data_IF_835211649997
#
_entry.id   IF_835211649997
#
_cell.length_a   1.000
_cell.length_b   1.000
_cell.length_c   1.000
_cell.angle_alpha   90.00
_cell.angle_beta   90.00
_cell.angle_gamma   90.00
#
_symmetry.space_group_name_H-M   'P 1'
#
loop_
_entity.id
_entity.type
_entity.pdbx_description
1 polymer ?
#
# COMPACT_ATOMS: atom_id res chain seq x y z
N UNK A 1 -10.63 32.83 19.03
CA UNK A 1 -11.44 32.12 19.55
C UNK A 1 -10.26 30.95 20.30
N UNK A 2 -10.68 31.14 21.63
CA UNK A 2 -9.52 30.29 22.54
C UNK A 2 -10.01 29.08 22.68
N UNK A 3 -9.84 27.70 22.39
CA UNK A 3 -10.30 26.49 23.08
C UNK A 3 -9.05 25.69 23.94
N UNK A 4 -9.22 25.46 25.29
CA UNK A 4 -8.95 25.35 26.25
C UNK A 4 -8.56 23.90 25.99
N UNK A 5 -7.39 23.45 27.02
CA UNK A 5 -6.80 22.18 26.80
C UNK A 5 -7.24 21.74 28.63
N UNK A 6 -8.18 20.74 28.17
CA UNK A 6 -8.45 19.72 29.73
C UNK A 6 -7.39 18.91 29.95
N UNK A 7 -7.12 18.99 30.97
CA UNK A 7 -6.24 17.63 31.95
C UNK A 7 -7.17 17.07 32.63
N UNK A 8 -6.80 15.84 32.31
CA UNK A 8 -8.07 14.86 33.33
C UNK A 8 -6.78 13.74 34.01
N UNK A 9 -6.85 14.40 34.96
CA UNK A 9 -5.81 13.48 35.95
C UNK A 9 -7.05 12.55 36.79
N UNK A 10 -7.24 11.07 36.67
CA UNK A 10 -7.48 10.59 37.02
C UNK A 10 -6.85 10.15 37.93
N UNK A 11 -7.15 10.49 39.91
CA UNK A 11 -6.72 9.79 41.02
C UNK A 11 -7.83 8.82 41.05
N UNK A 12 -7.12 7.20 41.73
CA UNK A 12 -7.87 6.38 42.50
C UNK A 12 -7.58 6.86 44.11
N UNK A 13 -8.32 7.49 44.48
CA UNK A 13 -8.71 7.04 45.66
C UNK A 13 -9.02 5.70 46.47
N UNK A 14 -8.13 4.95 46.66
CA UNK A 14 -8.36 3.94 48.16
C UNK A 14 -8.24 4.16 49.29
N UNK A 15 -9.52 4.32 49.95
CA UNK A 15 -9.58 4.76 51.57
C UNK A 15 -9.05 3.30 52.41
N UNK A 16 -8.41 2.92 52.85
CA UNK A 16 -8.43 2.12 54.10
C UNK A 16 -8.76 3.02 55.83
N UNK A 17 -9.12 2.76 56.24
CA UNK A 17 -9.84 3.25 57.43
C UNK A 17 -9.08 2.43 58.20
N UNK A 18 -8.08 2.63 59.00
CA UNK A 18 -7.62 2.29 60.14
C UNK A 18 -6.91 3.39 61.55
N UNK A 19 -7.53 3.42 62.11
CA UNK A 19 -7.00 4.80 63.29
C UNK A 19 -6.14 4.53 63.92
N UNK A 20 -5.00 5.06 64.32
CA UNK A 20 -3.99 5.36 64.51
C UNK A 20 -2.47 5.53 64.73
N UNK A 21 -2.44 7.13 66.17
CA UNK A 21 -1.56 8.44 66.03
C UNK A 21 -0.10 7.80 65.53
N UNK A 22 0.52 8.55 64.52
CA UNK A 22 1.81 9.14 64.07
C UNK A 22 2.23 9.92 63.49
N UNK A 23 2.13 11.12 63.06
CA UNK A 23 2.59 12.33 62.41
C UNK A 23 3.81 12.27 61.88
N UNK A 24 4.63 10.96 61.32
CA UNK A 24 5.70 10.18 60.65
C UNK A 24 5.74 9.46 59.85
N UNK A 25 4.74 9.49 58.93
CA UNK A 25 4.57 8.55 58.11
C UNK A 25 4.46 9.04 56.47
N UNK A 26 4.12 10.08 55.91
CA UNK A 26 3.65 10.63 54.84
C UNK A 26 4.81 11.53 53.87
N UNK A 27 5.47 12.24 54.77
CA UNK A 27 6.69 12.62 53.89
C UNK A 27 7.97 11.25 53.35
N UNK A 28 7.88 10.22 54.06
CA UNK A 28 8.47 8.80 53.92
C UNK A 28 8.18 8.86 52.42
N UNK A 29 6.72 8.50 52.58
CA UNK A 29 5.73 7.55 51.07
C UNK A 29 5.91 8.52 49.83
N UNK A 30 6.05 10.05 50.09
CA UNK A 30 6.83 10.47 49.33
C UNK A 30 8.00 10.01 48.18
N UNK A 31 8.87 10.35 49.78
CA UNK A 31 9.94 10.29 49.59
C UNK A 31 10.70 8.98 48.36
N UNK A 32 10.28 7.85 49.40
CA UNK A 32 10.54 6.54 48.68
C UNK A 32 9.79 6.40 47.57
N UNK A 33 8.44 6.68 47.05
CA UNK A 33 8.00 6.51 45.64
C UNK A 33 8.61 7.26 44.48
N UNK A 34 9.28 9.16 45.03
CA UNK A 34 10.22 9.28 44.05
C UNK A 34 11.32 9.22 44.11
N UNK A 35 11.85 8.30 44.88
CA UNK A 35 13.17 7.64 44.83
C UNK A 35 13.21 6.06 44.01
N UNK A 36 11.77 5.81 44.43
CA UNK A 36 11.17 4.79 43.20
C UNK A 36 10.90 4.94 42.24
N UNK A 37 10.33 5.75 41.40
CA UNK A 37 10.41 6.04 40.02
C UNK A 37 11.32 7.23 39.65
N UNK A 38 12.24 8.03 40.50
CA UNK A 38 13.74 7.94 39.64
C UNK A 38 14.59 6.87 39.48
N UNK A 39 15.00 5.57 40.45
CA UNK A 39 15.46 4.16 40.25
C UNK A 39 14.76 3.51 39.10
N UNK A 40 13.23 3.72 38.70
CA UNK A 40 12.64 3.46 37.72
C UNK A 40 13.60 4.18 36.20
N UNK A 41 13.22 5.62 36.55
CA UNK A 41 13.92 6.00 35.32
C UNK A 41 15.44 6.22 35.07
N UNK A 42 16.07 6.13 35.62
CA UNK A 42 17.45 5.85 35.65
C UNK A 42 17.67 4.51 35.62
N UNK A 43 16.78 3.38 35.63
CA UNK A 43 17.29 1.95 34.95
C UNK A 43 16.40 2.02 33.70
N UNK A 44 15.39 2.97 33.29
CA UNK A 44 15.31 2.72 31.75
C UNK A 44 16.17 3.67 30.92
N UNK A 45 16.77 4.49 31.12
CA UNK A 45 17.93 5.42 30.67
C UNK A 45 19.04 4.46 30.38
N UNK A 46 19.33 3.81 31.25
CA UNK A 46 20.30 2.25 31.62
C UNK A 46 20.22 1.68 30.39
N UNK A 47 18.45 1.39 30.01
CA UNK A 47 18.25 -0.28 29.16
C UNK A 47 18.59 0.77 27.87
N UNK A 48 17.39 2.35 27.68
CA UNK A 48 17.79 2.65 26.20
C UNK A 48 19.38 3.32 25.89
N UNK A 49 20.34 3.89 26.96
CA UNK A 49 21.54 3.91 26.86
C UNK A 49 22.49 2.68 25.97
N UNK A 50 22.74 1.82 26.62
CA UNK A 50 23.62 0.25 26.48
C UNK A 50 22.44 -0.58 25.02
N UNK A 51 21.74 -0.49 24.90
CA UNK A 51 21.00 -0.60 23.76
C UNK A 51 21.45 -0.06 22.53
N UNK A 52 21.40 1.58 22.51
CA UNK A 52 22.03 2.71 21.85
C UNK A 52 23.35 2.10 21.09
N UNK A 53 24.06 1.31 22.73
CA UNK A 53 25.65 1.50 22.47
C UNK A 53 25.68 0.30 21.01
N UNK A 54 24.80 -0.71 21.80
CA UNK A 54 24.79 -1.74 21.20
C UNK A 54 24.82 -1.43 19.67
N UNK A 55 23.75 -0.59 19.28
CA UNK A 55 23.32 -0.29 17.54
C UNK A 55 24.48 0.84 17.40
N UNK A 56 25.44 1.37 18.34
CA UNK A 56 26.50 1.99 17.77
C UNK A 56 27.71 1.09 16.89
N UNK A 57 27.81 0.24 17.84
CA UNK A 57 28.79 -0.44 17.76
C UNK A 57 29.13 -1.27 16.15
N UNK A 58 27.68 -1.01 15.61
CA UNK A 58 27.27 -1.92 14.41
C UNK A 58 27.17 -1.10 12.96
N UNK A 59 27.56 0.17 13.60
CA UNK A 59 26.39 1.52 12.84
C UNK A 59 27.57 1.95 12.20
N UNK A 60 28.05 2.37 10.91
CA UNK A 60 28.73 3.57 10.83
C UNK A 60 28.62 5.01 10.82
N UNK A 61 26.87 5.11 11.58
CA UNK A 61 26.19 6.39 11.79
C UNK A 61 26.72 6.49 13.71
N UNK A 62 26.89 7.41 14.15
CA UNK A 62 26.84 7.77 15.53
C UNK A 62 25.57 8.36 16.16
N UNK A 63 25.00 7.56 16.95
CA UNK A 63 24.01 7.14 16.91
C UNK A 63 23.71 7.21 18.72
N UNK A 64 24.12 8.54 18.95
CA UNK A 64 24.45 9.27 20.61
C UNK A 64 23.46 9.05 21.12
N UNK A 65 23.59 8.68 22.45
CA UNK A 65 22.37 8.57 23.15
C UNK A 65 22.59 10.05 23.95
N UNK A 66 21.37 11.17 24.07
CA UNK A 66 21.00 12.19 24.82
C UNK A 66 19.74 12.15 25.14
N UNK A 67 19.14 13.01 25.68
CA UNK A 67 17.68 13.48 26.16
C UNK A 67 16.93 13.92 25.45
N UNK A 68 17.45 14.30 23.94
CA UNK A 68 16.47 14.54 23.03
C UNK A 68 16.15 13.41 22.04
N UNK A 69 17.00 12.53 22.22
CA UNK A 69 17.27 11.15 21.46
C UNK A 69 16.18 10.19 22.13
N UNK A 70 16.16 10.65 23.47
CA UNK A 70 15.30 9.71 24.50
C UNK A 70 13.72 10.15 24.37
N UNK A 71 13.63 11.37 24.48
CA UNK A 71 12.38 12.31 23.94
C UNK A 71 11.93 11.99 23.05
N UNK A 72 12.66 11.63 21.85
CA UNK A 72 11.99 11.33 20.70
C UNK A 72 11.98 9.79 20.22
N UNK A 73 12.49 8.70 21.32
CA UNK A 73 12.39 7.46 21.42
C UNK A 73 10.73 7.14 21.87
N UNK A 74 10.55 8.01 23.18
CA UNK A 74 9.58 7.80 23.61
C UNK A 74 8.56 8.23 23.23
N UNK A 75 8.39 9.54 22.49
CA UNK A 75 7.16 10.10 21.64
C UNK A 75 6.82 8.68 20.38
N UNK A 76 7.69 7.72 20.35
CA UNK A 76 7.35 6.61 19.62
C UNK A 76 6.51 5.50 20.54
N UNK A 77 7.54 5.31 21.28
CA UNK A 77 6.93 4.30 21.97
C UNK A 77 5.53 4.18 22.74
N UNK A 78 5.58 5.45 23.30
CA UNK A 78 4.23 5.70 23.88
C UNK A 78 2.80 7.03 22.57
N UNK A 79 3.34 7.57 22.42
CA UNK A 79 2.15 8.53 21.71
C UNK A 79 1.92 7.66 19.70
N UNK A 80 2.88 7.14 19.89
CA UNK A 80 2.92 6.70 17.86
C UNK A 80 3.03 5.07 18.04
N UNK A 81 2.63 4.65 19.24
CA UNK A 81 2.85 3.12 19.07
C UNK A 81 2.37 2.41 18.11
N UNK A 82 0.54 2.85 17.28
CA UNK A 82 0.06 1.97 16.36
C UNK A 82 0.49 2.98 14.93
N UNK A 83 1.70 4.09 14.92
CA UNK A 83 2.19 4.20 13.82
C UNK A 83 3.28 2.90 13.37
N UNK A 84 4.23 3.22 14.58
CA UNK A 84 5.25 2.12 13.95
C UNK A 84 4.82 0.39 14.19
N UNK A 85 3.59 -0.04 14.87
CA UNK A 85 2.94 -1.01 14.61
C UNK A 85 2.86 -1.05 13.33
N UNK A 86 2.02 -0.18 12.58
CA UNK A 86 1.91 -0.19 11.33
C UNK A 86 3.26 -0.44 10.03
N UNK A 87 3.96 0.89 10.64
CA UNK A 87 5.55 0.97 9.58
C UNK A 87 6.08 -0.31 9.59
N UNK A 88 6.21 -1.26 10.70
CA UNK A 88 6.83 -2.47 10.63
C UNK A 88 5.68 -3.77 9.77
N UNK A 89 5.11 -3.61 10.31
CA UNK A 89 4.02 -4.45 8.70
C UNK A 89 4.16 -3.69 7.23
N UNK A 90 5.04 -3.11 7.07
CA UNK A 90 5.24 -2.54 5.73
C UNK A 90 6.57 -2.22 5.67
N UNK A 91 7.37 -2.28 6.22
CA UNK A 91 8.91 -2.45 6.09
C UNK A 91 9.12 -3.56 5.43
N UNK A 92 8.80 -4.72 5.41
CA UNK A 92 8.69 -5.52 4.22
C UNK A 92 8.57 -5.66 2.69
N UNK A 93 8.15 -4.40 2.61
CA UNK A 93 7.58 -4.41 0.93
C UNK A 93 8.78 -3.37 0.27
N UNK A 94 9.04 -2.19 0.88
CA UNK A 94 10.42 -0.98 1.06
C UNK A 94 11.76 -2.01 1.17
N UNK A 95 12.14 -2.32 2.20
CA UNK A 95 12.94 -2.64 2.94
C UNK A 95 14.22 -3.08 1.34
N UNK A 96 14.25 -4.35 1.26
CA UNK A 96 14.91 -5.29 0.40
C UNK A 96 15.51 -4.37 -0.75
N UNK A 97 14.38 -3.19 -1.17
CA UNK A 97 14.88 -2.82 -2.12
C UNK A 97 15.82 -1.62 -2.02
N UNK A 98 15.27 -0.83 -0.83
CA UNK A 98 15.95 0.27 -0.03
C UNK A 98 17.80 -0.14 -0.19
N UNK A 99 17.74 -1.27 0.46
CA UNK A 99 18.74 -2.20 0.70
C UNK A 99 19.69 -2.27 -0.08
N UNK A 100 19.01 -2.75 -0.92
CA UNK A 100 20.02 -3.27 -2.11
C UNK A 100 20.10 -1.81 -3.06
N UNK A 101 19.65 -0.92 -2.72
CA UNK A 101 20.12 0.35 -3.21
C UNK A 101 21.22 1.03 -2.12
N UNK A 102 20.79 0.90 -1.35
CA UNK A 102 21.76 1.87 -0.35
C UNK A 102 23.44 1.11 -0.01
N UNK A 103 23.16 -0.32 -0.12
CA UNK A 103 24.80 -1.07 -0.59
C UNK A 103 25.36 -0.82 -1.87
N UNK A 104 24.06 -0.45 -3.24
CA UNK A 104 25.12 0.04 -4.39
C UNK A 104 26.06 1.13 -4.37
N UNK A 105 25.44 2.01 -3.31
CA UNK A 105 26.06 3.68 -3.29
C UNK A 105 26.99 3.48 -2.39
N UNK A 106 27.27 2.38 -1.17
CA UNK A 106 27.83 2.76 -0.06
C UNK A 106 27.36 3.61 0.63
N UNK A 107 26.01 3.53 1.03
CA UNK A 107 25.39 4.01 1.86
C UNK A 107 25.34 2.86 3.15
N UNK A 108 25.21 3.60 4.63
CA UNK A 108 24.75 2.98 5.33
C UNK A 108 23.38 2.35 5.58
N UNK A 109 23.02 0.81 5.59
CA UNK A 109 21.90 0.40 5.94
C UNK A 109 20.93 0.78 6.83
N UNK A 110 21.04 1.73 7.88
CA UNK A 110 20.50 2.41 8.56
C UNK A 110 19.42 3.45 7.93
N UNK A 111 20.05 4.53 6.58
CA UNK A 111 19.54 4.94 6.27
C UNK A 111 18.05 4.87 5.82
N UNK A 112 17.52 3.56 5.47
CA UNK A 112 16.34 3.38 5.07
C UNK A 112 15.40 3.43 5.94
N UNK A 113 15.53 3.67 6.88
CA UNK A 113 14.63 4.01 8.02
C UNK A 113 14.27 5.59 8.39
N UNK A 114 15.29 6.47 7.60
CA UNK A 114 14.55 7.81 6.73
C UNK A 114 13.83 7.91 5.73
N UNK A 115 12.92 6.95 5.35
CA UNK A 115 11.81 7.14 4.90
C UNK A 115 10.74 6.83 5.51
N UNK A 116 11.34 6.35 7.11
CA UNK A 116 10.37 6.05 8.21
C UNK A 116 10.08 7.43 8.62
N UNK A 117 10.99 8.63 8.76
CA UNK A 117 10.59 9.73 9.13
C UNK A 117 10.42 10.59 8.41
N UNK A 118 10.42 10.58 7.39
CA UNK A 118 9.77 11.03 5.63
C UNK A 118 8.59 11.21 5.55
N UNK A 119 8.12 9.76 5.28
CA UNK A 119 6.79 9.36 5.19
C UNK A 119 6.01 8.27 5.88
N UNK A 120 6.55 8.12 6.86
CA UNK A 120 6.31 6.55 6.91
C UNK A 120 5.72 5.19 6.56
N UNK A 121 6.68 5.05 5.38
CA UNK A 121 6.79 4.55 4.08
C UNK A 121 5.37 4.74 3.39
N UNK A 122 4.90 5.99 3.15
CA UNK A 122 3.94 6.28 2.25
C UNK A 122 4.34 6.83 0.84
N UNK A 123 4.73 5.97 -0.04
CA UNK A 123 4.96 6.63 -1.50
C UNK A 123 3.88 7.71 -2.13
N UNK A 124 2.85 8.16 -1.22
CA UNK A 124 1.94 9.00 -1.92
C UNK A 124 2.06 10.36 -0.91
N UNK A 125 2.32 10.11 0.02
CA UNK A 125 2.69 11.47 1.27
C UNK A 125 3.46 12.69 0.70
N UNK A 126 2.78 13.85 0.83
CA UNK A 126 2.91 14.96 0.78
C UNK A 126 2.66 16.19 1.74
N UNK A 127 3.79 17.00 1.46
CA UNK A 127 4.13 17.76 2.65
C UNK A 127 3.42 19.06 2.16
N UNK A 128 2.95 20.52 3.38
CA UNK A 128 2.69 20.86 2.98
C UNK A 128 3.52 22.02 2.04
N UNK A 129 5.10 22.15 2.26
CA UNK A 129 5.94 22.76 1.49
C UNK A 129 6.01 21.98 0.02
N UNK A 130 4.90 20.99 -0.57
CA UNK A 130 5.25 20.26 -1.91
C UNK A 130 6.11 19.01 -1.69
N UNK A 131 6.52 18.99 -0.65
CA UNK A 131 7.72 17.42 -0.93
C UNK A 131 6.67 16.20 -1.41
N UNK A 132 7.38 15.23 -1.81
CA UNK A 132 6.60 14.13 -2.43
C UNK A 132 7.07 12.62 -1.96
N UNK A 133 6.51 11.60 -2.11
CA UNK A 133 7.35 10.29 -1.97
C UNK A 133 7.92 9.98 -0.72
N UNK A 134 8.23 8.92 -0.91
CA UNK A 134 8.77 8.03 0.55
C UNK A 134 10.19 8.54 1.25
N UNK A 135 10.59 9.74 0.09
CA UNK A 135 11.70 10.44 0.29
C UNK A 135 11.69 11.58 0.73
N UNK A 136 10.78 12.32 0.42
CA UNK A 136 10.22 13.68 0.33
C UNK A 136 11.06 14.28 -0.42
N UNK A 137 11.05 14.55 -1.92
CA UNK A 137 11.60 14.90 -2.60
C UNK A 137 11.30 16.80 -2.98
N UNK A 138 11.43 17.78 -2.63
CA UNK A 138 11.19 18.67 -3.26
C UNK A 138 10.96 18.95 -4.40
N UNK A 139 10.62 19.58 -5.63
CA UNK A 139 10.62 19.69 -6.96
C UNK A 139 11.55 19.70 -7.43
N UNK A 140 12.75 20.55 -7.10
CA UNK A 140 13.71 21.15 -7.45
C UNK A 140 14.85 20.10 -7.16
N UNK A 141 14.82 19.81 -6.13
CA UNK A 141 15.71 18.72 -5.50
C UNK A 141 15.29 16.86 -6.54
N UNK A 142 13.95 16.77 -6.34
CA UNK A 142 14.02 15.57 -7.45
C UNK A 142 14.80 15.94 -8.98
N UNK A 143 14.00 17.62 -9.03
CA UNK A 143 15.06 17.50 -10.96
C UNK A 143 15.93 17.37 -10.96
N UNK A 144 17.09 17.49 -9.84
CA UNK A 144 18.53 17.47 -10.11
C UNK A 144 19.12 16.40 -9.83
N UNK A 145 17.81 15.40 -9.37
CA UNK A 145 18.59 13.82 -9.82
C UNK A 145 17.44 12.93 -10.98
N UNK A 146 17.18 13.77 -11.71
CA UNK A 146 16.51 13.30 -12.82
C UNK A 146 15.24 12.42 -13.05
N UNK A 147 14.25 12.97 -11.30
CA UNK A 147 12.91 12.55 -11.61
C UNK A 147 12.11 13.53 -11.58
N UNK A 148 10.92 12.66 -13.57
CA UNK A 148 10.32 13.58 -13.80
C UNK A 148 9.21 13.76 -13.10
N UNK A 149 8.43 15.03 -12.94
CA UNK A 149 7.47 15.31 -12.65
C UNK A 149 6.97 16.40 -13.97
N UNK A 150 5.24 15.77 -14.21
CA UNK A 150 4.54 16.40 -14.94
C UNK A 150 3.09 16.21 -15.16
N UNK A 151 1.79 16.93 -15.78
CA UNK A 151 1.01 16.47 -14.82
C UNK A 151 0.44 15.01 -14.75
N UNK A 152 0.46 13.65 -15.61
CA UNK A 152 0.29 12.46 -15.44
C UNK A 152 1.04 11.73 -14.77
N UNK A 153 2.35 11.92 -14.17
CA UNK A 153 3.45 11.40 -13.38
C UNK A 153 4.22 12.45 -12.45
N UNK A 154 4.81 12.16 -11.21
CA UNK A 154 5.29 12.42 -10.76
C UNK A 154 6.52 11.14 -9.61
N UNK A 155 7.58 11.31 -10.53
CA UNK A 155 8.55 9.95 -10.16
C UNK A 155 9.38 10.41 -8.37
N UNK A 156 8.96 11.74 -8.32
CA UNK A 156 9.25 11.47 -6.46
C UNK A 156 8.42 10.64 -5.88
N UNK A 157 7.37 10.24 -6.06
CA UNK A 157 6.52 9.28 -6.20
C UNK A 157 6.78 7.74 -6.31
N UNK A 158 7.81 7.51 -7.30
CA UNK A 158 7.96 6.49 -7.89
C UNK A 158 9.62 5.71 -6.40
N UNK A 159 8.81 4.38 -6.12
CA UNK A 159 9.40 4.10 -5.10
C UNK A 159 10.80 3.58 -5.37
N UNK A 160 11.10 2.87 -6.58
CA UNK A 160 12.36 2.44 -7.42
C UNK A 160 13.34 3.73 -7.77
N UNK A 161 12.84 4.64 -8.86
CA UNK A 161 13.36 6.24 -9.10
C UNK A 161 13.67 6.84 -7.90
N UNK A 162 12.96 7.09 -6.72
CA UNK A 162 13.09 8.30 -6.02
C UNK A 162 14.06 7.37 -4.86
N UNK A 163 14.40 5.95 -4.68
CA UNK A 163 15.20 5.79 -3.97
C UNK A 163 16.51 5.93 -4.46
N UNK A 164 16.51 5.28 -5.59
CA UNK A 164 18.17 5.58 -6.56
C UNK A 164 18.46 7.22 -6.43
N UNK A 165 17.70 8.39 -6.90
CA UNK A 165 17.40 9.35 -6.52
C UNK A 165 17.90 10.24 -5.08
N UNK A 166 17.69 9.15 -4.02
CA UNK A 166 18.06 9.45 -2.77
C UNK A 166 19.46 8.98 -2.29
N UNK A 167 19.55 8.06 -2.84
CA UNK A 167 20.82 7.71 -2.56
C UNK A 167 22.12 8.16 -3.43
N UNK A 168 21.75 8.67 -4.30
CA UNK A 168 22.71 9.26 -5.00
C UNK A 168 23.02 10.74 -4.21
N UNK A 169 21.80 11.75 -3.91
CA UNK A 169 21.73 12.81 -3.26
C UNK A 169 22.60 12.33 -1.73
N UNK A 170 22.31 11.50 -0.71
CA UNK A 170 22.95 10.75 0.31
C UNK A 170 24.55 10.98 -0.05
N UNK A 171 24.95 10.11 -1.42
CA UNK A 171 26.44 9.77 -1.61
C UNK A 171 27.24 11.35 -1.76
N UNK A 172 26.36 12.31 -2.12
CA UNK A 172 27.00 13.45 -2.95
C UNK A 172 27.03 14.60 -1.40
N UNK A 173 25.78 14.38 -0.27
CA UNK A 173 26.15 15.20 0.85
C UNK A 173 26.89 14.62 1.64
N UNK A 174 27.44 13.34 1.46
CA UNK A 174 28.74 12.55 2.56
C UNK A 174 29.98 13.26 1.62
N UNK A 175 30.23 13.33 0.35
CA UNK A 175 31.48 14.12 0.14
C UNK A 175 31.22 15.61 0.82
N UNK A 176 30.50 15.74 0.66
CA UNK A 176 30.59 17.41 1.10
C UNK A 176 31.02 17.36 2.57
N UNK A 177 30.51 16.49 3.68
CA UNK A 177 30.35 16.94 4.71
C UNK A 177 31.13 16.09 5.77
N UNK A 178 31.33 14.82 5.28
CA UNK A 178 32.12 13.56 5.58
C UNK A 178 31.37 13.00 7.04
N UNK A 179 30.47 13.25 7.29
CA UNK A 179 29.54 12.38 8.94
C UNK A 179 28.19 12.57 8.94
N UNK A 180 28.04 10.86 8.76
CA UNK A 180 26.11 10.93 8.41
C UNK A 180 24.98 11.71 9.18
N UNK A 181 25.59 12.28 9.91
CA UNK A 181 24.55 13.24 11.18
C UNK A 181 24.93 14.19 10.68
N UNK A 182 25.60 14.96 9.99
CA UNK A 182 25.90 16.11 9.15
C UNK A 182 25.05 15.99 7.38
N UNK A 183 25.08 15.20 6.97
CA UNK A 183 23.85 14.32 6.02
C UNK A 183 22.68 14.46 6.32
N UNK A 184 22.29 13.92 6.81
CA UNK A 184 21.05 13.83 7.75
C UNK A 184 20.29 15.09 7.77
N UNK A 185 21.36 15.96 8.37
CA UNK A 185 20.98 17.57 8.65
C UNK A 185 20.71 18.11 7.60
N UNK A 186 21.99 17.90 6.54
CA UNK A 186 21.65 18.54 5.22
C UNK A 186 20.59 18.22 4.67
N UNK A 187 20.29 17.33 4.43
CA UNK A 187 18.90 16.42 4.50
C UNK A 187 18.20 17.33 4.22
N UNK A 188 17.37 17.50 5.20
CA UNK A 188 16.47 18.36 5.87
C UNK A 188 16.39 19.82 5.74
N UNK A 189 17.54 20.28 5.99
CA UNK A 189 17.88 21.71 6.15
C UNK A 189 18.32 22.40 4.55
N UNK A 190 19.04 21.66 3.80
CA UNK A 190 19.12 21.56 2.45
C UNK A 190 21.29 22.07 2.68
N UNK A 191 21.92 21.39 2.03
CA UNK A 191 23.14 21.76 2.35
C UNK A 191 23.58 23.60 2.37
N UNK A 192 23.27 24.21 1.85
CA UNK A 192 23.79 25.41 1.58
C UNK A 192 22.84 26.25 3.01
N UNK A 193 22.49 25.64 3.20
CA UNK A 193 21.90 26.78 4.78
C UNK A 193 22.86 25.36 6.18
N UNK A 194 22.63 24.66 5.77
CA UNK A 194 23.89 23.85 6.79
C UNK A 194 25.06 24.46 6.63
N UNK A 195 25.89 24.73 5.32
CA UNK A 195 27.50 25.20 5.24
C UNK A 195 27.35 26.86 5.97
N UNK A 196 26.04 27.64 5.91
CA UNK A 196 26.37 29.03 6.07
C UNK A 196 26.32 28.99 7.66
N UNK A 197 25.59 27.97 8.45
CA UNK A 197 25.61 27.60 9.67
C UNK A 197 26.78 27.25 10.52
N UNK A 198 27.55 26.55 9.60
CA UNK A 198 28.74 25.71 9.95
C UNK A 198 29.74 26.94 9.96
N UNK A 199 29.80 27.91 8.89
CA UNK A 199 30.80 28.78 8.50
C UNK A 199 30.55 29.91 9.63
N UNK A 200 29.26 30.20 9.93
CA UNK A 200 28.94 30.96 10.97
C UNK A 200 29.43 30.50 12.09
N UNK A 201 29.58 29.81 12.57
CA UNK A 201 29.33 29.51 14.20
C UNK A 201 30.88 28.60 14.04
N UNK A 202 31.69 28.76 13.27
CA UNK A 202 32.98 27.38 13.45
C UNK A 202 32.86 26.30 13.79
N UNK A 203 31.36 25.93 14.13
CA UNK A 203 31.27 23.97 14.21
C UNK A 203 30.84 23.56 13.44
N UNK A 204 31.76 21.82 13.09
CA UNK A 204 31.55 20.61 12.45
C UNK A 204 31.03 19.78 12.51
N UNK A 205 30.50 19.61 14.07
CA UNK A 205 29.77 18.35 14.73
C UNK A 205 28.29 18.85 15.19
N UNK A 206 27.69 17.65 14.22
CA UNK A 206 26.00 17.82 14.62
C UNK A 206 25.42 18.04 16.00
N UNK A 207 26.28 17.68 17.03
CA UNK A 207 24.79 17.69 18.07
C UNK A 207 26.35 19.04 18.64
N UNK A 208 27.39 19.17 18.79
CA UNK A 208 27.71 21.32 18.84
C UNK A 208 26.56 21.93 18.44
N UNK A 209 26.64 21.87 16.52
CA UNK A 209 26.06 23.02 16.16
C UNK A 209 24.44 22.73 16.23
N UNK A 210 24.12 21.74 16.74
CA UNK A 210 22.36 21.62 17.03
C UNK A 210 21.78 23.09 17.51
N UNK A 211 22.08 23.24 18.21
CA UNK A 211 21.58 24.78 18.76
C UNK A 211 20.85 25.93 17.94
N UNK A 212 22.37 26.01 16.98
CA UNK A 212 21.99 26.90 16.13
C UNK A 212 21.41 26.63 14.99
N UNK A 213 20.72 25.41 14.44
CA UNK A 213 19.74 25.08 13.52
C UNK A 213 18.79 25.42 13.81
N UNK A 214 18.08 25.28 13.16
CA UNK A 214 16.48 25.54 12.85
C UNK A 214 15.53 24.61 13.17
N UNK A 215 14.33 24.75 14.34
CA UNK A 215 13.56 23.90 14.98
C UNK A 215 13.47 22.18 13.89
N UNK A 216 13.25 22.53 13.32
CA UNK A 216 12.90 21.08 12.29
C UNK A 216 13.83 20.08 12.24
N UNK A 217 15.46 20.81 11.78
CA UNK A 217 16.94 20.09 11.56
C UNK A 217 16.87 19.85 12.97
N UNK A 218 16.90 20.82 14.07
CA UNK A 218 17.48 20.54 15.77
C UNK A 218 16.79 18.95 15.59
N UNK A 219 15.59 18.47 15.35
CA UNK A 219 14.80 17.51 15.76
C UNK A 219 15.17 16.39 14.71
N UNK A 220 15.71 16.56 13.59
CA UNK A 220 16.02 15.22 12.65
C UNK A 220 16.85 14.20 12.72
N UNK A 221 17.99 14.40 13.10
CA UNK A 221 18.45 13.13 14.01
C UNK A 221 18.42 12.51 15.18
N UNK A 222 17.58 13.48 16.37
CA UNK A 222 17.40 12.69 17.41
C UNK A 222 15.98 11.39 16.65
N UNK A 223 15.26 12.01 15.59
CA UNK A 223 13.81 11.45 15.24
C UNK A 223 14.32 10.48 14.59
N UNK A 224 15.41 10.30 13.85
CA UNK A 224 16.20 9.45 13.13
C UNK A 224 17.10 8.16 13.93
N UNK A 225 17.37 8.50 15.04
CA UNK A 225 18.20 7.66 15.92
C UNK A 225 16.94 6.95 16.89
N UNK A 226 15.95 7.34 17.06
CA UNK A 226 14.54 6.95 18.01
C UNK A 226 14.11 6.16 16.91
N UNK A 227 13.59 6.42 15.44
CA UNK A 227 13.17 5.02 14.64
C UNK A 227 14.51 4.19 14.30
N UNK A 228 15.38 4.18 14.32
CA UNK A 228 16.25 3.24 14.43
C UNK A 228 16.55 2.24 15.62
N UNK A 229 16.35 2.43 16.53
CA UNK A 229 16.17 1.95 18.28
C UNK A 229 14.56 1.26 18.17
N UNK A 230 13.73 2.11 17.47
CA UNK A 230 12.64 1.61 18.12
C UNK A 230 11.77 0.45 17.07
N UNK A 231 12.45 0.42 15.47
CA UNK A 231 12.47 -0.33 14.87
C UNK A 231 13.20 -1.62 14.97
N UNK A 232 14.22 -1.99 16.10
CA UNK A 232 15.30 -3.02 16.06
C UNK A 232 14.28 -3.41 17.49
N UNK A 233 14.04 -2.70 18.52
CA UNK A 233 13.69 -3.19 19.69
C UNK A 233 12.48 -3.21 19.77
N UNK A 234 11.43 -3.16 19.16
CA UNK A 234 9.81 -2.87 19.15
C UNK A 234 9.47 -4.27 19.47
N UNK A 235 10.19 -5.63 19.65
CA UNK A 235 9.23 -6.61 20.45
C UNK A 235 9.36 -6.39 21.85
N UNK A 236 10.59 -5.89 22.84
CA UNK A 236 10.71 -5.55 23.95
C UNK A 236 9.80 -4.69 24.23
N UNK A 237 9.12 -4.11 23.98
CA UNK A 237 8.37 -2.99 24.26
C UNK A 237 6.52 -2.82 24.21
N UNK A 238 6.24 -4.38 23.30
CA UNK A 238 5.24 -5.30 23.31
C UNK A 238 4.78 -4.75 22.12
N UNK A 239 5.30 -4.26 21.09
CA UNK A 239 4.62 -3.36 19.76
C UNK A 239 4.29 -4.58 18.58
N UNK A 240 3.22 -4.92 18.34
CA UNK A 240 2.58 -5.93 17.57
C UNK A 240 2.84 -5.62 16.19
N UNK A 241 2.80 -6.34 15.39
CA UNK A 241 3.36 -5.81 13.88
C UNK A 241 1.75 -6.05 13.21
N UNK A 242 1.49 -5.00 12.96
CA UNK A 242 0.02 -4.65 11.72
C UNK A 242 0.34 -5.09 10.73
N UNK A 243 -0.36 -6.05 10.31
CA UNK A 243 -0.30 -6.74 9.07
C UNK A 243 -1.36 -5.81 8.01
N UNK A 244 -0.04 -5.86 7.06
CA UNK A 244 -0.40 -5.04 5.73
C UNK A 244 -1.96 -5.12 5.54
N UNK A 245 -2.95 -4.15 4.93
CA UNK A 245 -4.09 -4.29 4.25
C UNK A 245 -4.18 -5.10 3.37
N UNK A 246 -3.31 -4.96 2.57
CA UNK A 246 -2.92 -6.06 1.33
C UNK A 246 -2.14 -6.73 1.45
N UNK A 247 -1.75 -8.16 1.09
CA UNK A 247 -0.68 -8.99 1.01
C UNK A 247 0.88 -8.61 0.00
N UNK A 248 1.91 -8.40 0.43
CA UNK A 248 3.16 -8.65 -0.53
C UNK A 248 3.28 -9.09 -1.57
N UNK A 249 3.02 -8.64 -2.48
CA UNK A 249 3.19 -9.09 -3.54
C UNK A 249 4.59 -9.29 -4.33
N UNK A 250 5.10 -9.94 -5.32
CA UNK A 250 6.08 -9.87 -6.17
C UNK A 250 5.91 -9.59 -7.23
N UNK A 251 6.25 -8.29 -7.38
CA UNK A 251 5.96 -7.32 -8.80
C UNK A 251 7.24 -7.18 -9.97
N UNK A 252 7.24 -6.69 -11.01
CA UNK A 252 8.19 -6.44 -12.09
C UNK A 252 7.63 -5.52 -12.41
N UNK A 253 8.67 -5.07 -13.68
CA UNK A 253 8.24 -3.49 -14.58
C UNK A 253 8.52 -3.61 -15.42
N UNK A 254 7.51 -2.87 -16.92
CA UNK A 254 8.01 -2.79 -18.25
C UNK A 254 7.61 -1.69 -18.74
N UNK A 255 8.07 -1.14 -19.78
CA UNK A 255 8.34 0.02 -20.06
C UNK A 255 7.20 -0.21 -20.74
N UNK A 256 5.93 0.88 -21.66
CA UNK A 256 5.10 0.88 -21.97
C UNK A 256 5.09 1.76 -22.91
N UNK A 257 4.89 0.97 -24.34
CA UNK A 257 5.34 1.43 -25.87
C UNK A 257 4.20 2.80 -26.02
N UNK A 258 2.87 2.63 -25.31
CA UNK A 258 1.67 3.81 -25.80
C UNK A 258 1.62 4.10 -24.57
N UNK A 259 0.75 5.01 -24.55
CA UNK A 259 -0.18 5.66 -23.47
C UNK A 259 -1.16 4.69 -23.30
N UNK A 260 -1.39 4.70 -22.06
CA UNK A 260 -2.61 3.54 -21.39
C UNK A 260 -3.66 3.89 -20.20
N UNK A 261 -4.65 4.19 -20.26
CA UNK A 261 -5.61 4.23 -19.57
C UNK A 261 -5.52 3.40 -18.03
N UNK A 262 -5.76 3.53 -16.77
CA UNK A 262 -6.03 2.34 -16.03
C UNK A 262 -7.23 1.49 -16.06
N UNK A 263 -8.34 2.18 -16.96
CA UNK A 263 -9.26 1.50 -16.84
C UNK A 263 -9.88 0.55 -18.36
N UNK A 264 -8.35 0.46 -18.91
CA UNK A 264 -8.16 -0.35 -20.28
C UNK A 264 -7.14 -1.28 -19.72
N UNK A 265 -5.91 -1.14 -18.98
CA UNK A 265 -5.37 -2.13 -18.63
C UNK A 265 -5.67 -3.02 -17.70
N UNK A 266 -7.28 -2.15 -16.86
CA UNK A 266 -7.13 -3.06 -15.49
C UNK A 266 -8.01 -4.20 -16.47
N UNK A 267 -9.11 -3.79 -17.37
CA UNK A 267 -9.96 -5.13 -18.15
C UNK A 267 -9.14 -6.54 -19.27
N UNK A 268 -7.96 -5.52 -19.77
CA UNK A 268 -7.08 -6.24 -19.94
C UNK A 268 -6.11 -7.15 -19.35
N UNK A 269 -5.95 -6.96 -18.28
CA UNK A 269 -5.01 -7.75 -17.32
C UNK A 269 -5.78 -8.76 -16.43
N UNK A 270 -6.90 -8.09 -16.11
CA UNK A 270 -8.26 -8.46 -15.22
C UNK A 270 -7.43 -8.54 -13.48
N UNK A 271 -6.93 -7.03 -13.54
CA UNK A 271 -6.32 -6.46 -12.48
C UNK A 271 -7.30 -5.23 -11.73
N UNK A 272 -7.54 -5.43 -10.33
CA UNK A 272 -8.47 -3.99 -10.61
C UNK A 272 -7.71 -2.75 -10.37
N UNK A 273 -8.38 -1.54 -10.99
CA UNK A 273 -7.68 0.21 -10.88
C UNK A 273 -6.93 0.23 -10.08
N UNK A 274 -7.43 -0.01 -8.48
CA UNK A 274 -6.66 0.33 -6.88
C UNK A 274 -5.90 -0.34 -7.01
N UNK A 275 -5.88 -1.39 -7.14
CA UNK A 275 -4.02 -2.48 -7.41
C UNK A 275 -3.03 -1.90 -8.06
N UNK A 276 -3.53 -1.53 -8.95
CA UNK A 276 -2.86 -0.82 -10.21
C UNK A 276 -2.39 0.52 -9.86
N UNK A 277 -2.62 1.54 -9.24
CA UNK A 277 -2.45 2.88 -8.65
C UNK A 277 -1.81 2.45 -7.72
N UNK A 278 -2.49 1.45 -6.46
CA UNK A 278 -1.21 1.25 -5.35
C UNK A 278 0.56 0.54 -5.64
N UNK A 279 0.77 -0.13 -7.08
CA UNK A 279 1.61 -0.25 -7.42
C UNK A 279 2.83 0.35 -8.05
N UNK A 280 1.85 1.58 -9.13
CA UNK A 280 2.42 2.84 -9.55
C UNK A 280 1.90 4.21 -9.41
N UNK A 281 2.47 4.40 -7.70
CA UNK A 281 1.97 5.40 -6.72
C UNK A 281 2.54 7.14 -7.98
N UNK A 282 3.22 7.02 -8.46
CA UNK A 282 3.91 7.83 -9.63
C UNK A 282 2.90 8.91 -10.34
N UNK A 283 2.06 7.90 -10.52
CA UNK A 283 0.44 7.67 -11.59
C UNK A 283 -0.44 9.33 -10.78
N UNK A 284 -0.54 10.00 -11.66
CA UNK A 284 -1.37 10.96 -10.82
C UNK A 284 -3.18 11.21 -11.35
N UNK A 285 -2.71 10.76 -12.60
CA UNK A 285 -4.25 11.23 -13.34
C UNK A 285 -4.86 9.34 -14.03
N UNK A 286 -4.56 8.53 -13.73
CA UNK A 286 -4.89 7.41 -13.53
C UNK A 286 -4.47 6.58 -15.30
N UNK A 287 -3.60 7.65 -15.84
CA UNK A 287 -3.10 7.42 -17.87
C UNK A 287 -1.68 7.09 -17.16
N UNK A 288 -1.12 5.99 -17.89
CA UNK A 288 0.16 6.02 -17.83
C UNK A 288 0.64 6.69 -19.40
N UNK A 289 1.57 7.48 -18.96
CA UNK A 289 2.07 8.48 -20.23
C UNK A 289 3.12 6.63 -21.31
N UNK A 290 3.11 7.20 -22.60
CA UNK A 290 3.95 6.74 -23.26
C UNK A 290 5.28 6.66 -22.86
N UNK A 291 5.89 5.44 -22.68
CA UNK A 291 7.93 5.42 -22.37
C UNK A 291 7.65 4.90 -21.13
N UNK A 292 6.47 5.16 -20.14
CA UNK A 292 6.50 5.30 -18.46
C UNK A 292 6.79 3.84 -18.59
N UNK A 293 7.27 3.49 -17.23
CA UNK A 293 7.60 1.94 -16.89
C UNK A 293 6.43 1.87 -15.38
N UNK A 294 6.01 0.43 -15.64
CA UNK A 294 4.72 0.44 -14.79
C UNK A 294 4.86 -0.65 -13.94
N UNK A 295 4.63 -1.03 -13.17
CA UNK A 295 4.79 -1.91 -12.02
C UNK A 295 3.64 -2.77 -11.84
N UNK A 296 3.75 -3.92 -12.31
CA UNK A 296 2.36 -4.98 -12.21
C UNK A 296 2.84 -6.44 -11.37
N UNK A 297 1.90 -7.27 -11.24
CA UNK A 297 2.43 -8.52 -10.18
C UNK A 297 2.84 -9.21 -11.05
N UNK A 298 3.80 -10.20 -10.59
CA UNK A 298 4.97 -10.90 -11.62
C UNK A 298 4.35 -11.85 -12.51
N UNK A 299 3.09 -12.70 -12.01
CA UNK A 299 2.63 -13.22 -13.01
C UNK A 299 1.63 -12.42 -13.64
N UNK A 300 1.25 -12.14 -13.54
CA UNK A 300 0.69 -10.41 -14.81
C UNK A 300 1.66 -10.00 -15.38
N UNK A 301 2.31 -9.67 -15.22
CA UNK A 301 3.39 -9.19 -15.84
C UNK A 301 4.05 -10.38 -17.05
N UNK A 302 3.88 -11.40 -16.86
CA UNK A 302 4.32 -12.38 -17.77
C UNK A 302 3.14 -12.47 -18.62
N UNK A 303 1.97 -12.56 -18.28
CA UNK A 303 0.71 -12.91 -18.98
C UNK A 303 0.81 -11.21 -20.04
N UNK A 304 0.96 -10.22 -19.56
CA UNK A 304 1.42 -9.17 -20.16
C UNK A 304 2.24 -9.09 -21.63
N UNK A 305 3.51 -9.61 -21.20
CA UNK A 305 4.48 -9.73 -22.16
C UNK A 305 4.38 -10.50 -23.17
N UNK A 306 3.66 -11.54 -23.15
CA UNK A 306 3.00 -13.12 -24.05
C UNK A 306 1.99 -12.24 -24.41
N UNK A 307 1.11 -11.56 -24.19
CA UNK A 307 0.13 -10.47 -25.15
C UNK A 307 0.43 -9.03 -25.39
N UNK A 308 1.61 -8.75 -25.51
CA UNK A 308 1.94 -7.35 -25.34
C UNK A 308 1.43 -6.76 -26.86
N UNK A 309 1.62 -7.11 -28.06
CA UNK A 309 1.46 -7.04 -29.32
C UNK A 309 -0.19 -6.91 -29.33
N UNK A 310 -1.05 -8.03 -28.47
CA UNK A 310 -2.78 -7.95 -29.22
C UNK A 310 -2.97 -6.78 -27.81
N UNK A 311 -2.06 -6.74 -26.89
CA UNK A 311 -2.95 -5.68 -25.79
C UNK A 311 -2.56 -3.82 -26.72
N UNK A 312 -1.93 -3.83 -27.17
CA UNK A 312 -1.41 -2.37 -27.83
C UNK A 312 -2.46 -2.23 -29.40
N UNK A 313 -2.49 -3.47 -29.91
CA UNK A 313 -3.61 -3.45 -31.07
C UNK A 313 -4.98 -3.28 -30.21
N UNK A 314 -5.70 -3.55 -28.95
CA UNK A 314 -6.83 -3.29 -28.46
C UNK A 314 -6.31 -2.23 -27.81
N UNK A 315 -5.44 -1.51 -27.42
CA UNK A 315 -5.32 0.09 -27.00
C UNK A 315 -5.64 1.12 -28.45
N UNK A 316 -5.13 0.37 -29.28
CA UNK A 316 -5.36 1.48 -30.88
C UNK A 316 -6.58 1.72 -31.12
N UNK A 317 -7.70 0.69 -31.18
CA UNK A 317 -8.69 0.24 -31.58
C UNK A 317 -9.71 1.19 -30.78
N UNK A 318 -9.43 1.02 -29.11
CA UNK A 318 -10.02 1.90 -28.20
C UNK A 318 -9.98 3.62 -28.78
N UNK A 319 -8.78 3.77 -29.02
CA UNK A 319 -7.98 5.78 -29.48
C UNK A 319 -9.39 5.74 -30.35
N UNK A 320 -9.02 5.00 -31.48
CA UNK A 320 -9.85 5.17 -32.69
C UNK A 320 -11.25 5.09 -32.80
N UNK A 321 -12.03 4.64 -31.43
CA UNK A 321 -13.43 5.09 -30.86
C UNK A 321 -13.97 3.19 -31.36
N UNK A 322 -12.77 2.28 -32.51
CA UNK A 322 -13.75 1.53 -32.88
C UNK A 322 -14.31 0.36 -32.01
N UNK A 323 -13.65 0.69 -30.59
CA UNK A 323 -13.86 -0.37 -29.41
C UNK A 323 -14.62 0.99 -28.40
N UNK A 324 -15.89 0.58 -27.80
CA UNK A 324 -16.38 1.19 -26.53
C UNK A 324 -15.66 0.41 -25.35
N UNK A 325 -15.60 1.52 -24.45
CA UNK A 325 -14.93 0.49 -22.98
C UNK A 325 -15.65 0.27 -22.31
N UNK A 326 -17.12 -0.01 -22.39
CA UNK A 326 -18.26 -0.84 -22.04
C UNK A 326 -18.38 -2.10 -22.63
N UNK A 327 -17.44 -2.46 -22.98
CA UNK A 327 -17.67 -4.06 -23.64
C UNK A 327 -16.63 -5.05 -22.41
N UNK A 328 -17.25 -5.75 -22.17
CA UNK A 328 -16.64 -6.47 -20.74
C UNK A 328 -15.62 -7.82 -21.60
N UNK A 329 -14.36 -7.90 -21.52
CA UNK A 329 -13.74 -9.14 -22.18
C UNK A 329 -14.02 -10.23 -21.25
N UNK A 330 -14.18 -11.47 -22.20
CA UNK A 330 -14.64 -12.86 -21.78
C UNK A 330 -13.58 -13.55 -22.69
N UNK A 331 -13.32 -14.57 -21.60
CA UNK A 331 -12.23 -15.87 -22.42
C UNK A 331 -13.19 -16.88 -22.47
N UNK A 332 -13.21 -17.07 -24.05
CA UNK A 332 -14.59 -18.29 -24.21
C UNK A 332 -13.00 -19.63 -24.27
N UNK A 333 -13.94 -20.36 -23.94
CA UNK A 333 -13.14 -22.12 -24.02
C UNK A 333 -14.16 -23.01 -25.32
N UNK A 334 -12.97 -22.42 -26.74
CA UNK A 334 -14.03 -23.66 -27.53
C UNK A 334 -14.42 -24.79 -26.91
N UNK A 335 -15.82 -25.45 -27.30
CA UNK A 335 -15.86 -26.93 -27.34
C UNK A 335 -16.70 -27.35 -27.92
N UNK A 336 -16.71 -28.77 -28.06
CA UNK A 336 -17.26 -29.84 -28.97
C UNK A 336 -18.32 -28.96 -30.00
N UNK A 337 -18.96 -29.12 -30.94
CA UNK A 337 -19.72 -28.64 -31.87
C UNK A 337 -19.90 -27.23 -31.80
N UNK A 338 -18.49 -25.98 -31.41
CA UNK A 338 -18.31 -24.68 -31.89
C UNK A 338 -18.17 -24.35 -33.20
N UNK A 339 -18.50 -23.13 -33.31
CA UNK A 339 -17.92 -22.74 -35.05
C UNK A 339 -18.46 -21.16 -34.33
N UNK A 340 -17.05 -20.46 -35.50
CA UNK A 340 -17.60 -18.70 -34.92
C UNK A 340 -18.66 -18.28 -35.27
N UNK A 341 -19.93 -18.38 -36.07
CA UNK A 341 -21.07 -17.92 -36.39
C UNK A 341 -22.09 -18.35 -34.85
N UNK A 342 -21.33 -19.44 -34.56
CA UNK A 342 -22.81 -19.73 -33.25
C UNK A 342 -21.63 -19.07 -31.75
N UNK A 343 -20.37 -19.03 -31.54
CA UNK A 343 -19.94 -18.03 -30.52
C UNK A 343 -20.40 -16.67 -31.04
N UNK A 344 -20.01 -16.07 -31.88
CA UNK A 344 -20.42 -14.54 -32.23
C UNK A 344 -21.69 -14.51 -31.93
N UNK A 345 -22.89 -15.27 -32.47
CA UNK A 345 -24.45 -14.90 -32.29
C UNK A 345 -24.96 -14.96 -30.69
N UNK A 346 -24.11 -16.01 -29.98
CA UNK A 346 -24.60 -16.64 -28.62
C UNK A 346 -24.11 -15.56 -27.55
N UNK A 347 -22.66 -14.42 -27.89
CA UNK A 347 -22.17 -13.45 -27.48
C UNK A 347 -21.88 -11.89 -27.87
N UNK A 348 -23.53 -11.93 -29.00
CA UNK A 348 -23.68 -10.33 -29.46
C UNK A 348 -23.00 -9.86 -29.83
N UNK A 349 -21.88 -10.11 -30.92
CA UNK A 349 -20.96 -10.31 -31.88
C UNK A 349 -20.79 -10.45 -33.33
N UNK A 350 -19.48 -9.61 -33.61
CA UNK A 350 -19.85 -10.08 -35.37
C UNK A 350 -18.43 -11.37 -35.36
N UNK A 351 -18.71 -12.52 -36.32
CA UNK A 351 -17.86 -13.45 -36.69
C UNK A 351 -16.10 -12.53 -36.78
N UNK A 352 -16.32 -11.06 -37.34
CA UNK A 352 -14.85 -10.25 -38.21
C UNK A 352 -14.34 -9.82 -36.81
N UNK A 353 -15.32 -9.18 -35.82
CA UNK A 353 -14.67 -8.98 -34.62
C UNK A 353 -13.80 -10.04 -34.48
N UNK A 354 -14.43 -11.36 -33.69
CA UNK A 354 -13.76 -12.35 -33.14
C UNK A 354 -12.49 -12.75 -34.04
N UNK A 355 -12.24 -12.63 -35.46
CA UNK A 355 -11.23 -12.95 -36.18
C UNK A 355 -10.41 -11.89 -36.02
N UNK A 356 -10.22 -10.55 -35.33
CA UNK A 356 -9.63 -9.56 -35.56
C UNK A 356 -9.04 -9.76 -34.23
N UNK A 357 -9.62 -9.88 -33.21
CA UNK A 357 -9.14 -10.13 -31.66
C UNK A 357 -8.29 -11.02 -31.69
N UNK A 358 -8.51 -12.26 -32.71
CA UNK A 358 -7.87 -13.64 -32.13
C UNK A 358 -7.10 -14.20 -33.55
N UNK A 359 -6.99 -13.07 -34.05
CA UNK A 359 -5.97 -13.37 -35.16
C UNK A 359 -6.17 -14.46 -35.98
N UNK A 360 -7.23 -15.08 -35.93
CA UNK A 360 -8.02 -16.04 -36.81
C UNK A 360 -7.76 -15.48 -37.87
N UNK A 361 -6.82 -16.79 -38.85
CA UNK A 361 -6.58 -16.58 -40.35
C UNK A 361 -7.69 -17.59 -41.13
N UNK A 362 -8.58 -18.14 -40.24
CA UNK A 362 -9.44 -18.52 -40.52
C UNK A 362 -10.34 -19.19 -39.94
N UNK A 363 -12.09 -19.96 -39.86
CA UNK A 363 -12.87 -20.03 -39.01
C UNK A 363 -13.03 -21.64 -38.07
N UNK A 364 -11.46 -22.17 -38.57
CA UNK A 364 -11.42 -23.32 -38.12
C UNK A 364 -10.98 -23.47 -36.16
N UNK A 365 -11.30 -23.91 -35.56
CA UNK A 365 -11.38 -24.09 -34.60
C UNK A 365 -11.08 -25.04 -33.43
N UNK A 366 -9.90 -25.42 -32.76
CA UNK A 366 -9.95 -26.54 -31.97
C UNK A 366 -10.41 -26.32 -30.87
N UNK A 367 -10.87 -27.66 -30.41
CA UNK A 367 -11.44 -27.84 -29.31
C UNK A 367 -10.53 -27.45 -28.21
N UNK A 368 -10.85 -26.45 -27.15
CA UNK A 368 -9.85 -26.32 -25.79
C UNK A 368 -9.28 -25.00 -26.31
N UNK A 369 -9.49 -24.70 -27.41
CA UNK A 369 -8.90 -23.23 -27.68
C UNK A 369 -9.12 -21.72 -26.75
N UNK A 370 -8.71 -20.99 -26.20
CA UNK A 370 -9.24 -19.69 -26.02
C UNK A 370 -9.32 -18.88 -26.89
N UNK A 371 -10.81 -17.93 -27.33
CA UNK A 371 -11.02 -16.87 -27.33
C UNK A 371 -11.31 -15.93 -26.36
N UNK A 372 -10.20 -14.65 -27.05
CA UNK A 372 -10.94 -13.17 -25.81
C UNK A 372 -12.07 -12.90 -26.77
N UNK A 373 -13.25 -12.51 -26.54
CA UNK A 373 -14.62 -11.68 -26.87
C UNK A 373 -14.58 -10.62 -26.00
N UNK A 374 -15.26 -9.96 -26.98
CA UNK A 374 -15.62 -8.47 -26.26
C UNK A 374 -16.85 -7.92 -26.27
N UNK A 375 -17.81 -8.67 -24.71
CA UNK A 375 -19.15 -8.62 -24.87
C UNK A 375 -19.90 -7.23 -24.54
N UNK A 376 -20.73 -6.41 -25.15
CA UNK A 376 -21.60 -5.12 -24.64
C UNK A 376 -22.04 -5.96 -22.99
N UNK A 377 -21.58 -4.82 -22.09
CA UNK A 377 -22.32 -4.64 -21.18
C UNK A 377 -24.18 -4.88 -21.28
N UNK A 378 -24.75 -4.49 -21.96
CA UNK A 378 -25.93 -4.48 -22.50
C UNK A 378 -25.83 -6.02 -22.34
N UNK A 379 -25.86 -6.40 -23.23
CA UNK A 379 -25.78 -7.69 -23.78
C UNK A 379 -26.03 -8.55 -22.44
N UNK A 380 -24.80 -8.51 -21.31
CA UNK A 380 -24.49 -9.28 -20.28
C UNK A 380 -25.82 -9.35 -19.14
N UNK A 381 -26.43 -7.93 -19.12
CA UNK A 381 -27.59 -7.51 -18.48
C UNK A 381 -29.05 -8.15 -19.32
N UNK A 382 -29.11 -8.40 -20.41
CA UNK A 382 -30.06 -8.83 -21.05
C UNK A 382 -29.66 -10.58 -20.70
N UNK A 383 -28.89 -11.06 -20.52
CA UNK A 383 -28.74 -12.66 -20.50
C UNK A 383 -28.63 -12.99 -19.14
N UNK A 384 -28.01 -11.95 -18.20
CA UNK A 384 -28.56 -12.16 -16.73
C UNK A 384 -29.91 -12.12 -16.86
N UNK A 385 -30.52 -11.05 -16.92
CA UNK A 385 -32.37 -11.13 -17.13
C UNK A 385 -32.91 -12.44 -17.46
N UNK A 386 -31.90 -13.28 -18.85
CA UNK A 386 -32.58 -14.32 -19.16
C UNK A 386 -32.23 -15.76 -17.76
N UNK A 387 -31.14 -15.08 -17.05
CA UNK A 387 -30.88 -16.14 -16.31
C UNK A 387 -31.42 -16.36 -14.75
N UNK A 388 -32.12 -15.18 -14.20
CA UNK A 388 -33.05 -15.41 -13.33
C UNK A 388 -33.83 -16.08 -13.40
N UNK A 389 -33.38 -17.18 -13.17
CA UNK A 389 -34.83 -18.44 -12.61
C UNK A 389 -35.92 -17.70 -11.82
N UNK A 390 -37.42 -18.18 -12.64
CA UNK A 390 -38.66 -17.25 -11.96
C UNK A 390 -38.94 -17.93 -10.98
N UNK A 391 -38.94 -17.14 -9.43
CA UNK A 391 -39.03 -17.44 -8.53
C UNK A 391 -40.55 -17.82 -8.25
N UNK A 392 -40.89 -18.82 -7.70
CA UNK A 392 -41.95 -18.70 -7.04
C UNK A 392 -41.95 -18.95 -5.68
N UNK A 393 -43.40 -18.33 -5.05
CA UNK A 393 -43.15 -18.75 -3.48
C UNK A 393 -44.53 -19.41 -3.13
N UNK A 394 -44.00 -20.22 -2.37
CA UNK A 394 -44.60 -21.07 -1.86
C UNK A 394 -45.88 -20.73 -1.05
N UNK A 395 -46.94 -20.57 -1.29
CA UNK A 395 -48.42 -20.52 -0.75
C UNK A 395 -49.11 -21.48 0.39
N UNK A 396 -49.68 -21.36 1.09
CA UNK A 396 -50.56 -22.71 2.42
C UNK A 396 -51.12 -23.69 0.96
N UNK A 397 -50.69 -24.77 1.66
CA UNK A 397 -50.84 -25.61 0.57
C UNK A 397 -50.55 -26.51 -0.89
N UNK A 398 -49.76 -25.55 -1.12
CA UNK A 398 -48.94 -26.00 -2.55
C UNK A 398 -48.07 -27.02 -2.03
N UNK A 399 -48.00 -28.36 -2.85
CA UNK A 399 -46.93 -29.21 -3.14
C UNK A 399 -46.29 -29.27 -4.23
N UNK A 400 -45.06 -29.41 -4.36
CA UNK A 400 -43.88 -29.73 -5.46
C UNK A 400 -44.47 -30.35 -6.75
N UNK A 401 -45.67 -31.07 -6.50
CA UNK A 401 -46.20 -31.10 -7.73
C UNK A 401 -47.49 -30.45 -8.42
N UNK A 402 -48.20 -29.74 -7.75
CA UNK A 402 -48.64 -28.41 -8.04
C UNK A 402 -47.73 -27.46 -8.51
N UNK A 403 -47.01 -27.19 -7.99
CA UNK A 403 -46.31 -26.13 -8.56
C UNK A 403 -45.08 -26.85 -10.41
N UNK A 404 -44.92 -27.81 -10.21
CA UNK A 404 -44.51 -28.60 -11.51
C UNK A 404 -45.49 -28.30 -12.48
N UNK A 405 -47.28 -28.75 -12.09
CA UNK A 405 -47.70 -28.59 -13.23
C UNK A 405 -48.51 -27.33 -13.11
N UNK A 406 -47.99 -26.18 -12.90
CA UNK A 406 -48.07 -24.84 -13.36
C UNK A 406 -47.43 -24.30 -13.69
N UNK A 407 -45.90 -25.25 -14.89
CA UNK A 407 -45.40 -24.47 -15.40
C UNK A 407 -45.02 -25.67 -16.05
N UNK A 408 -45.60 -25.31 -17.96
CA UNK A 408 -45.22 -26.45 -18.87
C UNK A 408 -43.82 -26.66 -18.37
N UNK A 409 -43.47 -28.15 -18.56
CA UNK A 409 -42.07 -28.91 -19.07
C UNK A 409 -41.31 -28.87 -17.81
N UNK A 410 -41.83 -28.60 -16.37
CA UNK A 410 -41.06 -28.85 -15.31
C UNK A 410 -41.23 -29.79 -14.21
N UNK A 411 -40.66 -30.84 -14.63
CA UNK A 411 -40.64 -32.10 -13.47
C UNK A 411 -40.85 -32.27 -12.08
N UNK A 412 -40.97 -32.83 -11.16
CA UNK A 412 -40.83 -32.62 -9.33
C UNK A 412 -39.58 -32.96 -9.06
N UNK A 413 -38.72 -33.98 -10.09
CA UNK A 413 -37.33 -34.16 -9.53
C UNK A 413 -36.05 -33.18 -10.32
N UNK A 414 -37.10 -32.22 -11.15
CA UNK A 414 -36.22 -31.13 -11.60
C UNK A 414 -35.97 -29.85 -10.39
N UNK A 415 -37.33 -29.45 -10.07
CA UNK A 415 -37.52 -28.98 -8.80
C UNK A 415 -36.96 -29.40 -7.77
N UNK A 416 -36.91 -30.71 -7.04
CA UNK A 416 -35.86 -30.80 -5.89
C UNK A 416 -34.18 -30.61 -6.29
N UNK A 417 -34.09 -31.23 -7.56
CA UNK A 417 -32.56 -31.23 -7.81
C UNK A 417 -31.75 -29.50 -7.80
N UNK A 418 -33.02 -28.43 -8.68
CA UNK A 418 -32.71 -27.67 -9.07
C UNK A 418 -32.45 -26.66 -7.82
N UNK A 419 -33.07 -26.98 -6.53
CA UNK A 419 -33.16 -26.23 -5.45
C UNK A 419 -32.79 -26.86 -4.24
N UNK A 420 -31.70 -27.95 -4.48
CA UNK A 420 -31.52 -28.91 -3.41
C UNK A 420 -32.38 -29.35 -2.25
N UNK A 421 -33.37 -29.72 -2.42
CA UNK A 421 -34.33 -30.01 -1.63
C UNK A 421 -34.25 -31.45 -1.03
N UNK A 422 -33.76 -31.60 0.36
CA UNK A 422 -34.06 -32.58 0.86
C UNK A 422 -35.15 -33.22 1.53
N UNK A 423 -36.33 -32.25 1.04
CA UNK A 423 -38.13 -33.43 1.87
C UNK A 423 -38.65 -32.72 0.22
N UNK A 424 -39.91 -33.34 0.26
CA UNK A 424 -40.90 -32.83 -0.35
C UNK A 424 -41.92 -31.83 0.42
N UNK A 425 -41.60 -31.72 1.33
CA UNK A 425 -42.23 -30.51 2.58
C UNK A 425 -42.21 -28.98 2.08
N UNK A 426 -42.76 -28.31 2.17
CA UNK A 426 -42.50 -26.90 1.48
C UNK A 426 -43.39 -26.06 2.45
N UNK A 427 -42.87 -25.24 3.07
CA UNK A 427 -42.76 -24.11 3.77
C UNK A 427 -43.73 -22.81 3.04
N UNK A 428 -45.24 -22.62 3.73
CA UNK A 428 -45.77 -21.44 2.98
C UNK A 428 -44.31 -20.12 3.31
N UNK A 429 -44.39 -19.13 1.84
CA UNK A 429 -43.88 -18.21 1.83
C UNK A 429 -41.61 -19.02 1.83
N UNK A 430 -42.02 -19.83 0.96
CA UNK A 430 -40.37 -20.39 1.02
C UNK A 430 -40.15 -20.04 -0.56
N UNK A 431 -39.27 -19.58 -1.31
CA UNK A 431 -39.02 -19.42 -2.71
C UNK A 431 -38.49 -20.52 -3.34
N UNK A 432 -38.80 -21.04 -4.18
CA UNK A 432 -38.77 -22.01 -5.09
C UNK A 432 -38.03 -21.77 -6.35
N UNK A 433 -36.95 -21.84 -6.93
CA UNK A 433 -36.19 -21.46 -8.11
C UNK A 433 -36.48 -22.17 -9.32
N UNK A 434 -37.40 -21.75 -9.94
CA UNK A 434 -37.48 -22.53 -11.31
C UNK A 434 -36.49 -22.79 -12.37
N UNK A 435 -36.48 -23.91 -12.92
CA UNK A 435 -35.32 -24.26 -14.01
C UNK A 435 -35.96 -24.11 -14.97
N UNK A 436 -35.04 -23.01 -15.67
CA UNK A 436 -35.01 -22.08 -16.90
C UNK A 436 -34.78 -23.28 -18.15
N UNK A 437 -35.27 -23.46 -19.00
CA UNK A 437 -34.93 -24.07 -20.40
C UNK A 437 -34.08 -23.36 -21.24
#
# INVERSE_FOLDING_TARGET
MKKIILSISAVLLFQFAFAGNSSMGFSDSINSKKEIERSLEEKEESIIEKRLKILNEKSPIDLVYNSYVENSINSYLVRNKKLVSRMLGVAPEYFPMFEAYLDKYDIPLEFKYLAIVESALNPRARSRSGARGLWQFMYTTGKQYNLNVTSYLDERQDPLKSTEAACQYFAKLYEMFGNWNLVLAAYNGGPGYLTRTMVKTGIYDYWELRPYLRRETRGYVPAFVAVNYVMNYYKEYGIEIQKPERPIIETDTITLKMQMDFSVLSELICLPKETIGQLNPSITKKIFPKNTNITLPKNVMLDFVINEQAIYTFVEAVEQKEILINESRLVYVVKLGDYLGKIAQENGMSINDIRKWNKLKNDNLSIGRKLVLFIKDDFKKAEQKKIESPVYIVKQGDTLWDIANKYEGISVSELIKHNNLNSNQLKPGEKILLPTR
#
